data_IF_794397914009
#
_entry.id   IF_794397914009
#
_cell.length_a   1.000
_cell.length_b   1.000
_cell.length_c   1.000
_cell.angle_alpha   90.00
_cell.angle_beta   90.00
_cell.angle_gamma   90.00
#
_symmetry.space_group_name_H-M   'P 1'
#
loop_
_entity.id
_entity.type
_entity.pdbx_description
1 polymer ?
#
# COMPACT_ATOMS: atom_id res chain seq x y z
N UNK A 1 -16.85 -5.64 -23.92
CA UNK A 1 -15.63 -5.21 -23.19
C UNK A 1 -14.95 -6.50 -23.15
N UNK A 2 -13.68 -6.44 -22.84
CA UNK A 2 -13.02 -7.66 -22.34
C UNK A 2 -12.58 -7.43 -20.84
N UNK A 3 -13.09 -8.29 -19.92
CA UNK A 3 -12.99 -7.70 -18.03
C UNK A 3 -11.27 -8.29 -18.27
N UNK A 4 -10.75 -6.80 -17.58
CA UNK A 4 -9.09 -6.33 -17.46
C UNK A 4 -9.07 -6.87 -16.40
N UNK A 5 -9.08 -8.08 -16.03
CA UNK A 5 -8.64 -8.86 -14.87
C UNK A 5 -7.46 -8.34 -14.27
N UNK A 6 -6.21 -7.95 -14.98
CA UNK A 6 -4.96 -7.54 -14.23
C UNK A 6 -5.35 -6.67 -13.88
N UNK A 7 -6.29 -5.18 -14.01
CA UNK A 7 -6.48 -3.92 -13.14
C UNK A 7 -6.93 -4.26 -11.94
N UNK A 8 -7.78 -5.55 -12.04
CA UNK A 8 -8.48 -5.83 -10.59
C UNK A 8 -7.70 -6.28 -9.87
N UNK A 9 -6.86 -7.13 -10.09
CA UNK A 9 -5.93 -7.72 -9.45
C UNK A 9 -5.38 -6.43 -8.63
N UNK A 10 -4.50 -6.01 -9.34
CA UNK A 10 -3.30 -4.98 -9.12
C UNK A 10 -4.22 -3.55 -7.81
N UNK A 11 -5.68 -3.72 -8.60
CA UNK A 11 -6.46 -2.82 -6.96
C UNK A 11 -6.86 -3.29 -5.88
N UNK A 12 -7.22 -4.88 -5.83
CA UNK A 12 -7.31 -5.58 -5.11
C UNK A 12 -5.65 -5.70 -4.11
N UNK A 13 -4.71 -5.66 -4.19
CA UNK A 13 -3.26 -5.83 -3.71
C UNK A 13 -3.37 -4.29 -2.98
N UNK A 14 -3.62 -3.08 -4.45
CA UNK A 14 -2.99 -1.86 -3.93
C UNK A 14 -3.90 -1.42 -2.82
N UNK A 15 -5.55 -1.79 -2.33
CA UNK A 15 -6.35 -1.12 -1.74
C UNK A 15 -6.13 -1.91 -0.29
N UNK A 16 -5.85 -3.54 -0.52
CA UNK A 16 -5.28 -4.22 1.07
C UNK A 16 -4.27 -4.30 1.41
N UNK A 17 -2.79 -3.49 0.55
CA UNK A 17 -1.53 -2.89 1.50
C UNK A 17 -1.79 -1.66 1.69
N UNK A 18 -3.02 -0.75 1.31
CA UNK A 18 -3.06 0.59 1.84
C UNK A 18 -3.87 0.41 2.92
N UNK A 19 -5.20 -0.17 3.29
CA UNK A 19 -5.99 -0.59 4.25
C UNK A 19 -5.34 -1.61 5.36
N UNK A 20 -3.98 -2.61 5.17
CA UNK A 20 -3.54 -2.90 6.49
C UNK A 20 -2.49 -1.88 6.65
N UNK A 21 -1.82 -0.79 5.95
CA UNK A 21 -0.56 -0.27 6.22
C UNK A 21 -1.50 1.09 7.12
N UNK A 22 -2.88 1.21 6.86
CA UNK A 22 -4.00 2.28 7.61
C UNK A 22 -3.94 1.88 9.11
N UNK A 23 -4.49 0.68 8.93
CA UNK A 23 -4.67 0.19 10.36
C UNK A 23 -3.11 -0.12 10.98
N UNK A 24 -2.16 -0.88 10.42
CA UNK A 24 -1.10 -0.86 11.44
C UNK A 24 -0.91 0.47 11.90
N UNK A 25 -0.69 1.28 10.80
CA UNK A 25 0.07 3.00 11.87
C UNK A 25 -1.25 3.36 12.73
N UNK A 26 -2.49 3.39 12.51
CA UNK A 26 -3.77 3.92 12.95
C UNK A 26 -3.26 2.96 14.84
N UNK A 27 -3.39 1.76 14.78
CA UNK A 27 -2.97 0.60 15.97
C UNK A 27 -1.50 1.16 16.71
N UNK A 28 -0.53 1.53 16.26
CA UNK A 28 0.72 1.87 16.60
C UNK A 28 0.11 3.25 17.11
N UNK A 29 0.01 4.36 16.88
CA UNK A 29 -0.23 5.96 17.02
C UNK A 29 -1.49 6.31 17.75
N UNK A 30 -2.39 5.44 17.98
CA UNK A 30 -3.55 5.85 18.76
C UNK A 30 -2.74 5.54 20.51
N UNK A 31 -2.14 4.28 20.59
CA UNK A 31 -1.18 3.74 21.73
C UNK A 31 -0.59 5.63 22.26
N UNK A 32 -0.06 6.57 21.65
CA UNK A 32 0.76 7.23 22.13
C UNK A 32 0.56 9.07 21.70
N UNK A 33 -0.64 9.43 20.58
CA UNK A 33 -1.36 10.09 20.81
C UNK A 33 -2.70 10.40 20.61
N UNK A 34 -3.50 11.62 20.56
CA UNK A 34 -4.96 11.54 20.66
C UNK A 34 -5.31 10.99 19.37
N UNK A 35 -6.54 10.41 19.13
CA UNK A 35 -7.37 9.66 18.50
C UNK A 35 -7.06 10.25 16.64
N UNK A 36 -7.28 11.28 17.09
CA UNK A 36 -7.37 12.44 15.53
C UNK A 36 -6.06 12.38 15.26
N UNK A 37 -4.84 12.56 16.18
CA UNK A 37 -3.87 12.83 15.33
C UNK A 37 -3.07 11.21 14.72
N UNK A 38 -3.82 10.21 15.50
CA UNK A 38 -3.01 9.18 15.19
C UNK A 38 -4.00 8.57 13.46
N UNK A 39 -5.02 8.81 13.21
CA UNK A 39 -6.06 8.62 12.46
C UNK A 39 -5.74 9.36 10.84
N UNK A 40 -4.94 10.83 11.38
CA UNK A 40 -4.50 12.02 10.30
C UNK A 40 -2.81 11.09 9.60
N UNK A 41 -2.56 10.70 10.78
CA UNK A 41 -0.99 10.22 10.16
C UNK A 41 -1.01 8.88 9.44
N UNK A 42 -2.28 8.16 10.33
CA UNK A 42 -2.39 6.81 9.21
C UNK A 42 -3.09 6.97 8.16
N UNK A 43 -4.02 7.90 7.81
CA UNK A 43 -4.32 8.61 6.81
C UNK A 43 -3.53 8.82 5.01
N UNK A 44 -2.44 9.56 5.59
CA UNK A 44 -1.55 10.09 5.00
C UNK A 44 -0.50 8.95 4.76
N UNK A 45 -0.12 8.23 5.75
CA UNK A 45 0.94 6.88 5.57
C UNK A 45 0.26 5.90 4.24
N UNK A 46 -1.15 5.84 4.67
CA UNK A 46 -1.55 4.71 3.45
C UNK A 46 -1.75 5.25 2.02
N UNK A 47 -2.45 6.67 2.10
CA UNK A 47 -2.58 7.37 0.81
C UNK A 47 -0.92 7.40 0.16
N UNK A 48 0.13 6.96 0.72
CA UNK A 48 1.86 7.28 0.44
C UNK A 48 2.12 5.61 0.24
N UNK A 49 1.18 4.95 0.40
CA UNK A 49 1.06 3.44 0.68
C UNK A 49 0.69 3.03 -1.24
N UNK A 50 -1.19 3.53 -0.99
CA UNK A 50 -1.34 3.71 -2.12
C UNK A 50 -0.58 4.01 -3.39
N UNK A 51 -0.12 5.18 -3.35
CA UNK A 51 0.77 6.16 -4.70
C UNK A 51 2.07 5.12 -5.01
N UNK A 52 2.46 4.92 -3.73
CA UNK A 52 4.07 3.68 -4.20
C UNK A 52 3.73 2.34 -4.59
N UNK A 53 2.73 1.76 -4.76
CA UNK A 53 2.16 0.32 -4.76
C UNK A 53 1.95 0.43 -6.38
N UNK A 54 1.03 1.64 -6.54
CA UNK A 54 0.38 2.03 -7.88
C UNK A 54 1.24 2.20 -8.63
N UNK A 55 2.11 2.89 -8.44
CA UNK A 55 3.53 3.23 -9.32
C UNK A 55 4.48 1.62 -9.48
N UNK A 56 4.80 0.60 -8.51
CA UNK A 56 5.23 -0.23 -8.83
C UNK A 56 4.34 -1.44 -10.16
N UNK A 57 2.73 -1.14 -10.62
CA UNK A 57 2.04 -1.69 -11.71
C UNK A 57 2.07 -0.77 -12.90
N UNK A 58 3.09 0.42 -13.00
CA UNK A 58 3.04 1.19 -14.17
C UNK A 58 3.55 0.46 -15.29
N UNK A 59 3.71 0.65 -16.73
CA UNK A 59 4.15 0.02 -17.90
C UNK A 59 5.40 0.79 -17.39
N UNK A 60 6.66 0.06 -18.11
CA UNK A 60 8.01 0.36 -18.35
C UNK A 60 8.36 1.41 -19.69
N UNK A 61 7.28 0.73 -20.58
CA UNK A 61 7.50 1.75 -21.77
C UNK A 61 5.93 2.44 -22.17
N UNK A 62 5.49 3.31 -21.05
CA UNK A 62 3.84 3.93 -21.32
C UNK A 62 4.16 4.74 -22.58
N UNK A 63 3.04 4.23 -23.68
CA UNK A 63 3.11 4.62 -24.99
C UNK A 63 1.28 5.16 -24.83
N UNK A 64 1.64 6.76 -24.99
CA UNK A 64 0.17 7.36 -24.78
C UNK A 64 -0.67 6.85 -26.11
N UNK A 65 -1.56 6.28 -25.91
CA UNK A 65 -2.24 5.42 -26.94
C UNK A 65 -2.52 4.15 -27.44
N UNK A 66 -1.53 3.09 -26.44
CA UNK A 66 -1.18 2.00 -26.88
C UNK A 66 -1.36 0.75 -25.43
N UNK A 67 -2.29 0.26 -25.58
CA UNK A 67 -2.07 -0.98 -24.12
C UNK A 67 -0.49 -1.33 -23.57
N UNK A 68 -0.38 -1.75 -22.56
CA UNK A 68 -0.99 -2.02 -21.20
C UNK A 68 -1.53 -1.19 -20.48
N UNK A 69 -2.67 -0.66 -19.64
CA UNK A 69 -2.73 0.67 -18.26
C UNK A 69 -2.25 -0.17 -17.36
N UNK A 70 -1.52 -1.25 -17.18
CA UNK A 70 -0.75 -1.99 -15.88
C UNK A 70 0.02 -2.87 -16.54
N UNK A 71 1.10 -3.30 -15.46
CA UNK A 71 2.11 -4.37 -15.93
C UNK A 71 2.08 -5.16 -14.42
N UNK A 72 1.33 -6.48 -14.67
CA UNK A 72 1.59 -7.46 -13.50
C UNK A 72 3.20 -8.03 -13.34
N UNK A 73 4.25 -7.64 -12.78
CA UNK A 73 4.95 -7.97 -12.35
C UNK A 73 5.19 -8.92 -11.21
N UNK A 74 5.62 -10.39 -10.91
CA UNK A 74 5.92 -10.85 -9.72
C UNK A 74 6.70 -10.50 -8.98
N UNK A 75 7.65 -9.60 -9.94
CA UNK A 75 8.57 -8.73 -8.50
C UNK A 75 7.76 -7.25 -8.10
N UNK A 76 6.80 -6.96 -8.66
CA UNK A 76 6.05 -5.98 -7.98
C UNK A 76 5.45 -6.38 -6.34
N UNK A 77 4.57 -7.21 -6.92
CA UNK A 77 3.89 -8.35 -5.88
C UNK A 77 4.87 -8.46 -4.84
N UNK A 78 6.17 -9.13 -5.10
CA UNK A 78 7.19 -9.07 -3.89
C UNK A 78 7.22 -7.84 -3.14
N UNK A 79 7.57 -7.07 -3.98
CA UNK A 79 8.13 -5.59 -2.87
C UNK A 79 6.92 -4.83 -2.28
N UNK A 80 5.70 -5.29 -2.52
CA UNK A 80 4.37 -4.83 -2.06
C UNK A 80 4.49 -6.20 -0.52
N UNK A 81 4.55 -7.56 -0.70
CA UNK A 81 4.48 -8.27 0.21
C UNK A 81 5.69 -7.86 1.55
N UNK A 82 6.50 -7.60 0.95
CA UNK A 82 8.28 -7.05 1.73
C UNK A 82 7.48 -5.31 2.32
N UNK A 83 7.50 -4.84 1.73
CA UNK A 83 7.05 -3.17 2.39
C UNK A 83 5.76 -3.25 3.42
N UNK A 84 4.90 -4.25 3.55
CA UNK A 84 3.93 -4.57 4.06
C UNK A 84 4.52 -5.36 5.30
N UNK A 85 5.25 -6.44 5.02
CA UNK A 85 5.84 -6.80 5.96
C UNK A 85 6.74 -6.01 6.99
N UNK A 86 7.33 -5.41 6.01
CA UNK A 86 8.77 -4.70 6.82
C UNK A 86 7.87 -3.72 8.13
N UNK A 87 6.89 -3.10 7.71
CA UNK A 87 5.59 -1.93 8.34
C UNK A 87 5.13 -2.96 9.30
N UNK A 88 4.78 -4.42 9.30
CA UNK A 88 4.11 -5.02 10.42
C UNK A 88 5.29 -5.06 10.86
N UNK A 89 6.71 -5.25 10.89
CA UNK A 89 8.05 -5.46 12.00
C UNK A 89 8.23 -4.19 12.87
N UNK A 90 8.29 -3.01 12.28
CA UNK A 90 8.24 -2.00 12.92
C UNK A 90 7.12 -1.77 13.46
N UNK A 91 5.86 -1.29 13.33
CA UNK A 91 4.74 -1.17 14.16
C UNK A 91 4.14 -2.06 15.32
N UNK A 92 4.65 -3.53 14.97
CA UNK A 92 4.30 -4.94 15.61
C UNK A 92 5.58 -4.70 17.09
N UNK A 93 6.53 -4.52 16.81
CA UNK A 93 7.54 -4.68 17.46
C UNK A 93 8.37 -3.81 18.12
N UNK A 94 8.46 -2.78 17.57
CA UNK A 94 8.68 -1.10 18.24
C UNK A 94 8.16 -1.44 19.50
N UNK A 95 8.80 -1.74 20.68
CA UNK A 95 8.20 -1.88 21.98
C UNK A 95 7.51 -0.64 22.76
N UNK A 96 6.14 -0.58 22.84
CA UNK A 96 5.42 0.37 23.44
C UNK A 96 5.56 0.36 25.10
N UNK A 97 6.54 1.38 25.22
CA UNK A 97 6.95 1.69 26.42
C UNK A 97 6.19 3.00 26.95
N UNK A 98 5.16 2.47 27.44
CA UNK A 98 3.94 3.22 28.64
C UNK A 98 4.83 3.82 29.62
#
# INVERSE_FOLDING_TARGET
MEPNYDKIIVLIIVFTASFLTWKMVKDFYITKFHKVFAHLIAVITASFMLLSSMFLFMPKNYQRGAGPDVEISIMSIVIVIVMVSVLYLFFKYIPNKK
#
